data_IF_481082535156
#
_entry.id   IF_481082535156
#
_cell.length_a   1.000
_cell.length_b   1.000
_cell.length_c   1.000
_cell.angle_alpha   90.00
_cell.angle_beta   90.00
_cell.angle_gamma   90.00
#
_symmetry.space_group_name_H-M   'P 1'
#
loop_
_entity.id
_entity.type
_entity.pdbx_description
1 polymer ?
#
# COMPACT_ATOMS: atom_id res chain seq x y z
N UNK A 1 45.48 0.00 6.09
CA UNK A 1 44.56 -0.89 5.39
C UNK A 1 43.37 -0.87 5.23
N UNK A 2 43.29 -0.11 3.85
CA UNK A 2 42.83 -1.01 2.55
C UNK A 2 40.59 -1.30 3.21
N UNK A 3 39.93 -0.33 3.04
CA UNK A 3 39.59 -0.27 1.10
C UNK A 3 39.13 0.64 0.52
N UNK A 4 39.29 1.27 -0.34
CA UNK A 4 39.04 0.65 -1.73
C UNK A 4 37.90 1.04 -2.32
N UNK A 5 37.45 2.30 -2.96
CA UNK A 5 36.27 2.64 -3.97
C UNK A 5 36.71 1.76 -5.60
N UNK A 6 35.60 0.80 -6.25
CA UNK A 6 35.66 0.44 -7.19
C UNK A 6 34.57 1.07 -8.35
N UNK A 7 34.93 1.70 -9.02
CA UNK A 7 34.43 2.08 -10.58
C UNK A 7 34.74 1.33 -11.65
N UNK A 8 34.17 0.89 -12.53
CA UNK A 8 35.15 0.79 -13.95
C UNK A 8 34.09 -0.18 -14.62
N UNK A 9 33.51 0.28 -15.94
CA UNK A 9 33.40 0.97 -16.88
C UNK A 9 34.74 0.04 -18.10
N UNK A 10 33.71 -0.71 -18.87
CA UNK A 10 34.45 -1.10 -20.24
C UNK A 10 35.29 -1.64 -20.48
N UNK A 11 35.34 -2.69 -21.71
CA UNK A 11 34.89 -2.69 -23.03
C UNK A 11 34.45 -3.79 -23.80
N UNK A 12 34.03 -3.24 -24.81
CA UNK A 12 33.82 -4.09 -26.23
C UNK A 12 34.66 -4.03 -27.25
N UNK A 13 35.08 -5.40 -28.30
CA UNK A 13 35.75 -4.88 -29.11
C UNK A 13 35.05 -5.48 -30.69
N UNK A 14 35.52 -4.97 -31.69
CA UNK A 14 35.00 -6.02 -33.08
C UNK A 14 34.63 -4.39 -34.10
N UNK A 15 35.60 -3.74 -34.32
CA UNK A 15 36.40 -3.07 -35.89
C UNK A 15 36.18 -3.66 -36.79
N UNK A 16 35.40 -2.94 -37.62
CA UNK A 16 36.30 -3.00 -39.50
C UNK A 16 35.19 -1.75 -39.70
N UNK A 17 37.00 -1.02 -40.39
CA UNK A 17 36.91 -0.15 -41.38
C UNK A 17 37.33 -0.64 -43.11
N UNK A 18 37.10 0.09 -44.17
CA UNK A 18 37.55 1.82 -43.98
C UNK A 18 36.44 2.37 -45.31
N UNK A 19 36.78 3.74 -45.21
CA UNK A 19 37.42 5.03 -45.99
C UNK A 19 36.68 5.04 -47.32
N UNK A 20 37.33 6.76 -48.09
CA UNK A 20 37.27 7.85 -47.42
C UNK A 20 36.06 8.49 -48.16
N UNK A 21 35.52 10.15 -47.84
CA UNK A 21 34.76 10.94 -48.62
C UNK A 21 35.34 11.86 -49.95
N UNK A 22 34.10 11.96 -50.53
CA UNK A 22 34.36 13.06 -51.94
C UNK A 22 33.58 14.19 -51.03
N UNK A 23 34.54 15.39 -50.66
CA UNK A 23 33.28 16.79 -50.84
C UNK A 23 32.89 17.11 -52.31
N UNK A 24 31.98 17.10 -52.91
CA UNK A 24 31.38 17.72 -53.67
C UNK A 24 30.30 17.79 -54.40
N UNK A 25 29.01 17.21 -53.49
CA UNK A 25 28.01 17.03 -54.07
C UNK A 25 26.71 17.50 -53.50
N UNK A 26 26.63 18.78 -52.92
CA UNK A 26 25.86 18.82 -51.55
C UNK A 26 24.42 19.93 -51.97
N UNK A 27 24.90 20.62 -53.46
CA UNK A 27 24.10 22.14 -54.03
C UNK A 27 22.67 21.18 -55.14
N UNK A 28 22.88 20.20 -55.08
CA UNK A 28 21.56 19.51 -56.72
C UNK A 28 20.52 19.16 -55.94
N UNK A 29 19.93 18.91 -55.08
CA UNK A 29 19.15 18.02 -54.18
C UNK A 29 18.16 18.99 -53.66
N UNK A 30 17.98 19.93 -53.28
CA UNK A 30 16.78 21.29 -52.41
C UNK A 30 15.97 21.10 -54.13
N UNK A 31 15.41 20.49 -55.04
CA UNK A 31 14.64 21.41 -55.87
C UNK A 31 13.53 20.48 -56.31
N UNK A 32 13.42 18.64 -55.57
CA UNK A 32 12.74 17.71 -56.09
C UNK A 32 12.20 17.17 -54.98
N UNK A 33 12.02 17.53 -53.47
CA UNK A 33 11.50 17.08 -52.86
C UNK A 33 9.97 17.02 -53.62
N UNK A 34 9.38 15.63 -54.28
CA UNK A 34 8.06 15.20 -54.73
C UNK A 34 7.20 16.09 -53.28
N UNK A 35 6.48 16.43 -52.99
CA UNK A 35 5.17 16.92 -52.09
C UNK A 35 4.37 15.40 -52.19
N UNK A 36 4.45 14.09 -51.60
CA UNK A 36 3.38 13.47 -51.69
C UNK A 36 2.26 13.84 -51.20
N UNK A 37 1.36 13.93 -51.74
CA UNK A 37 0.05 15.00 -50.88
C UNK A 37 -0.02 13.53 -49.94
N UNK A 38 -0.38 13.76 -48.78
CA UNK A 38 -1.09 13.17 -47.63
C UNK A 38 -2.32 13.24 -48.39
N UNK A 39 -2.67 11.99 -48.42
CA UNK A 39 -4.58 11.76 -48.38
C UNK A 39 -5.16 12.07 -47.57
N UNK A 40 -5.40 13.09 -46.89
CA UNK A 40 -6.61 13.52 -46.18
C UNK A 40 -7.26 12.34 -46.51
N UNK A 41 -7.63 11.30 -45.71
CA UNK A 41 -8.90 10.65 -45.79
C UNK A 41 -10.04 11.54 -45.39
N UNK A 42 -11.14 11.33 -46.12
CA UNK A 42 -12.08 12.43 -45.08
C UNK A 42 -12.62 12.00 -43.86
N UNK A 43 -11.99 12.83 -42.84
CA UNK A 43 -12.31 13.11 -41.55
C UNK A 43 -14.01 12.65 -41.79
N UNK A 44 -14.68 11.38 -41.26
CA UNK A 44 -15.77 10.71 -41.14
C UNK A 44 -16.24 11.55 -39.75
N UNK A 45 -16.99 12.37 -40.04
CA UNK A 45 -17.60 13.43 -39.14
C UNK A 45 -18.94 11.78 -38.18
N UNK A 46 -17.88 11.90 -36.93
CA UNK A 46 -18.14 11.34 -35.87
C UNK A 46 -19.44 12.92 -34.72
N UNK A 47 -20.34 12.13 -34.76
CA UNK A 47 -21.68 13.11 -33.97
C UNK A 47 -21.72 12.07 -32.02
N UNK A 48 -21.63 13.02 -31.24
CA UNK A 48 -21.49 12.05 -30.06
C UNK A 48 -22.31 13.39 -29.43
N UNK A 49 -23.61 12.45 -28.44
CA UNK A 49 -24.01 13.23 -27.49
C UNK A 49 -24.36 11.87 -26.31
N UNK A 50 -24.54 12.67 -25.33
CA UNK A 50 -24.40 12.26 -23.97
C UNK A 50 -26.03 12.38 -23.21
N UNK A 51 -26.91 11.96 -22.79
CA UNK A 51 -28.49 12.27 -22.57
C UNK A 51 -28.73 11.59 -20.87
N UNK A 52 -28.82 12.29 -20.06
CA UNK A 52 -29.11 12.04 -18.89
C UNK A 52 -30.66 10.95 -19.10
N UNK A 53 -31.18 9.99 -18.11
CA UNK A 53 -32.61 9.70 -18.27
C UNK A 53 -33.30 10.57 -17.46
N UNK A 54 -34.95 10.41 -18.22
CA UNK A 54 -35.69 11.54 -17.44
C UNK A 54 -36.24 10.52 -16.09
N UNK A 55 -36.62 9.91 -16.37
CA UNK A 55 -36.40 9.24 -14.31
C UNK A 55 -35.82 7.91 -14.21
N UNK A 56 -35.87 7.95 -13.12
CA UNK A 56 -34.70 6.20 -12.80
C UNK A 56 -35.97 5.35 -13.32
N UNK A 57 -35.14 4.10 -13.25
CA UNK A 57 -35.81 3.01 -13.47
C UNK A 57 -35.97 2.09 -12.12
N UNK A 58 -37.05 1.23 -11.60
CA UNK A 58 -37.02 0.67 -10.18
C UNK A 58 -37.07 -0.76 -10.97
N UNK A 59 -35.89 -1.25 -10.68
CA UNK A 59 -35.03 -2.94 -10.77
C UNK A 59 -35.69 -3.89 -9.38
N UNK A 60 -35.95 -4.69 -9.07
CA UNK A 60 -36.18 -5.79 -8.29
C UNK A 60 -34.76 -6.39 -7.73
N UNK A 61 -34.25 -5.96 -6.55
CA UNK A 61 -33.57 -6.98 -5.93
C UNK A 61 -34.08 -8.31 -5.54
N UNK A 62 -32.58 -9.17 -5.25
CA UNK A 62 -33.11 -10.45 -4.86
C UNK A 62 -34.31 -10.59 -3.63
N UNK A 63 -35.05 -11.75 -4.17
CA UNK A 63 -35.86 -11.45 -3.29
C UNK A 63 -37.17 -11.12 -3.49
N UNK A 64 -37.37 -10.01 -4.43
CA UNK A 64 -38.22 -9.00 -5.01
C UNK A 64 -38.99 -8.50 -4.00
N UNK A 65 -38.31 -8.14 -2.62
CA UNK A 65 -39.14 -7.22 -1.81
C UNK A 65 -38.65 -5.75 -1.77
N UNK A 66 -37.21 -6.00 -2.09
CA UNK A 66 -36.85 -4.60 -2.24
C UNK A 66 -36.71 -4.19 -3.72
N UNK A 67 -36.26 -3.12 -3.90
CA UNK A 67 -36.03 -2.46 -5.30
C UNK A 67 -34.61 -1.34 -5.41
N UNK A 68 -33.85 -1.72 -6.65
CA UNK A 68 -32.58 -0.42 -7.07
C UNK A 68 -33.71 0.19 -7.28
N UNK A 69 -32.80 1.96 -7.07
CA UNK A 69 -32.85 2.80 -8.18
C UNK A 69 -32.26 2.61 -8.82
N UNK A 70 -31.88 3.29 -10.31
CA UNK A 70 -31.57 2.98 -11.01
C UNK A 70 -31.32 4.12 -12.09
N UNK A 71 -30.39 5.14 -12.01
CA UNK A 71 -29.96 5.94 -12.40
C UNK A 71 -29.41 6.17 -14.06
N UNK A 72 -29.33 6.75 -14.77
CA UNK A 72 -28.90 6.08 -16.10
C UNK A 72 -28.64 7.00 -17.10
N UNK A 73 -27.37 7.50 -17.81
CA UNK A 73 -27.43 7.99 -18.76
C UNK A 73 -26.65 7.34 -20.56
N UNK A 74 -27.25 7.69 -21.26
CA UNK A 74 -27.21 7.38 -22.31
C UNK A 74 -26.13 7.69 -23.58
N UNK A 75 -25.25 7.43 -24.14
CA UNK A 75 -23.67 7.80 -24.74
C UNK A 75 -24.36 7.14 -26.05
N UNK A 76 -25.04 8.20 -27.24
CA UNK A 76 -25.42 8.24 -28.77
C UNK A 76 -24.21 8.49 -29.93
N UNK A 77 -24.00 7.55 -30.30
CA UNK A 77 -23.12 8.12 -31.68
C UNK A 77 -23.15 7.30 -33.05
N UNK A 78 -22.63 8.37 -33.89
CA UNK A 78 -23.14 8.34 -35.28
C UNK A 78 -21.87 8.60 -36.46
N UNK A 79 -21.79 7.98 -37.09
CA UNK A 79 -20.62 8.02 -38.12
C UNK A 79 -21.33 8.84 -39.97
N UNK A 80 -21.00 9.73 -40.14
CA UNK A 80 -21.38 10.84 -41.45
C UNK A 80 -22.53 10.64 -41.12
N UNK A 81 -23.73 11.08 -40.32
CA UNK A 81 -24.86 11.90 -40.11
C UNK A 81 -24.74 13.10 -39.86
N UNK A 82 -25.49 13.56 -40.46
CA UNK A 82 -25.76 15.23 -40.67
C UNK A 82 -26.18 15.37 -39.07
N UNK A 83 -25.82 16.40 -37.99
CA UNK A 83 -26.26 16.93 -36.61
C UNK A 83 -27.70 16.84 -36.28
N UNK A 84 -28.64 17.51 -37.10
CA UNK A 84 -30.20 17.98 -36.76
C UNK A 84 -30.79 16.34 -37.13
N UNK A 85 -30.44 15.37 -38.28
CA UNK A 85 -30.99 14.18 -38.19
C UNK A 85 -30.60 13.18 -36.82
N UNK A 86 -29.24 13.78 -36.56
CA UNK A 86 -28.52 12.52 -35.47
C UNK A 86 -29.72 13.02 -34.21
N UNK A 87 -29.90 14.29 -33.99
CA UNK A 87 -30.77 14.24 -32.70
C UNK A 87 -32.33 14.11 -33.16
N UNK A 88 -32.72 14.41 -34.33
CA UNK A 88 -34.36 13.45 -34.10
C UNK A 88 -34.53 11.94 -34.47
N UNK A 89 -33.00 11.32 -34.61
CA UNK A 89 -33.07 9.75 -34.39
C UNK A 89 -32.96 9.06 -32.61
N UNK A 90 -32.09 10.67 -32.65
CA UNK A 90 -31.70 10.38 -31.06
C UNK A 90 -33.50 9.83 -30.26
N UNK A 91 -33.97 11.15 -30.73
CA UNK A 91 -35.39 10.91 -29.66
C UNK A 91 -36.70 10.28 -30.08
N UNK A 92 -36.35 9.47 -31.59
CA UNK A 92 -37.12 8.62 -32.04
C UNK A 92 -36.86 7.28 -31.16
N UNK A 93 -35.63 7.06 -31.33
CA UNK A 93 -34.86 5.88 -30.13
C UNK A 93 -34.90 5.77 -29.03
N UNK A 94 -34.93 7.18 -27.79
CA UNK A 94 -34.82 7.42 -26.64
C UNK A 94 -35.80 6.36 -25.80
N UNK A 95 -36.98 5.91 -26.11
CA UNK A 95 -37.89 5.10 -25.65
C UNK A 95 -37.44 3.64 -25.65
N UNK A 96 -37.15 2.94 -26.98
CA UNK A 96 -36.83 1.72 -27.47
C UNK A 96 -34.81 1.83 -26.37
N UNK A 97 -33.95 2.40 -26.49
CA UNK A 97 -33.29 2.27 -25.56
C UNK A 97 -33.43 2.31 -23.96
N UNK A 98 -34.21 2.77 -23.69
CA UNK A 98 -34.77 2.50 -21.92
C UNK A 98 -35.26 1.37 -21.91
N UNK A 99 -36.04 1.22 -22.68
CA UNK A 99 -36.58 -0.34 -22.59
C UNK A 99 -35.64 -1.40 -22.71
N UNK A 100 -34.32 -1.42 -23.66
CA UNK A 100 -33.90 -2.22 -23.91
C UNK A 100 -32.57 -2.32 -22.46
N UNK A 101 -32.46 -1.09 -22.29
CA UNK A 101 -31.69 -0.85 -20.83
C UNK A 101 -32.43 -1.69 -19.85
N UNK A 102 -33.81 -1.43 -19.57
CA UNK A 102 -34.69 -2.38 -18.23
C UNK A 102 -34.44 -3.70 -18.66
N UNK A 103 -34.49 -4.38 -20.14
CA UNK A 103 -34.52 -5.70 -20.15
C UNK A 103 -33.44 -6.37 -19.73
N UNK A 104 -32.29 -6.04 -19.96
CA UNK A 104 -30.75 -6.20 -19.38
C UNK A 104 -30.61 -6.03 -18.39
N UNK A 105 -30.96 -4.83 -17.72
CA UNK A 105 -30.58 -4.95 -15.97
C UNK A 105 -31.34 -5.52 -15.07
N UNK A 106 -32.94 -5.71 -15.66
CA UNK A 106 -33.84 -6.48 -15.03
C UNK A 106 -33.52 -8.04 -14.40
N UNK A 107 -32.66 -8.42 -14.80
CA UNK A 107 -32.57 -9.91 -14.60
C UNK A 107 -31.20 -10.03 -13.72
N UNK A 108 -30.50 -8.96 -13.87
CA UNK A 108 -29.39 -8.60 -12.70
C UNK A 108 -29.73 -8.43 -11.48
N UNK A 109 -30.46 -7.17 -11.41
CA UNK A 109 -30.97 -6.72 -10.33
C UNK A 109 -31.67 -8.15 -9.22
N UNK A 110 -32.69 -8.75 -9.45
CA UNK A 110 -33.02 -9.95 -9.12
C UNK A 110 -31.63 -11.10 -8.83
N UNK A 111 -30.14 -11.39 -8.95
CA UNK A 111 -29.60 -12.04 -8.16
C UNK A 111 -28.63 -10.81 -7.47
N UNK A 112 -28.96 -10.10 -7.53
CA UNK A 112 -28.05 -9.22 -6.45
C UNK A 112 -28.82 -8.77 -5.08
N UNK A 113 -28.20 -8.87 -3.67
CA UNK A 113 -28.86 -8.19 -2.35
C UNK A 113 -28.79 -7.26 -2.52
N UNK A 114 -30.03 -6.74 -1.91
CA UNK A 114 -30.44 -4.84 -1.80
C UNK A 114 -29.61 -4.61 -0.75
N UNK A 115 -28.57 -4.80 0.24
CA UNK A 115 -27.73 -4.34 0.68
C UNK A 115 -26.65 -4.05 0.00
N UNK A 116 -26.19 -4.26 -1.21
CA UNK A 116 -24.69 -4.28 -1.99
C UNK A 116 -25.23 -3.81 -2.97
N UNK A 117 -25.91 -2.47 -3.24
CA UNK A 117 -25.80 -1.38 -4.50
C UNK A 117 -24.75 -1.75 -5.42
N UNK A 118 -23.86 -1.36 -4.64
CA UNK A 118 -22.15 -1.69 -5.40
C UNK A 118 -22.06 -2.98 -6.51
N UNK A 119 -22.54 -3.63 -5.91
CA UNK A 119 -22.32 -5.23 -6.82
C UNK A 119 -23.60 -5.45 -8.00
N UNK A 120 -24.36 -4.66 -7.87
CA UNK A 120 -25.74 -4.33 -8.99
C UNK A 120 -24.61 -3.93 -9.93
N UNK A 121 -24.84 -2.35 -9.64
CA UNK A 121 -23.69 -1.42 -10.59
C UNK A 121 -23.02 -1.74 -10.96
N UNK A 122 -22.04 -2.87 -10.66
CA UNK A 122 -20.51 -3.62 -11.37
C UNK A 122 -21.06 -4.44 -12.09
N UNK A 123 -22.41 -5.35 -12.00
CA UNK A 123 -22.39 -6.17 -12.69
C UNK A 123 -23.51 -5.89 -13.93
N UNK A 124 -24.58 -4.87 -13.82
CA UNK A 124 -25.37 -4.17 -14.64
C UNK A 124 -24.39 -3.23 -15.41
N UNK A 125 -23.40 -2.32 -15.31
CA UNK A 125 -22.30 -1.87 -16.30
C UNK A 125 -21.54 -2.40 -16.96
N UNK A 126 -21.11 -3.81 -16.63
CA UNK A 126 -20.33 -4.52 -16.90
C UNK A 126 -21.41 -5.60 -17.89
N UNK A 127 -22.98 -5.89 -18.02
CA UNK A 127 -23.53 -6.10 -19.03
C UNK A 127 -23.94 -4.97 -19.89
N UNK A 128 -23.80 -3.79 -19.47
CA UNK A 128 -24.00 -2.13 -20.55
C UNK A 128 -22.59 -2.13 -21.25
N UNK A 129 -21.79 -2.89 -20.78
CA UNK A 129 -20.72 -2.36 -21.98
C UNK A 129 -20.77 -2.35 -23.43
N UNK A 130 -21.24 -2.87 -24.02
CA UNK A 130 -21.21 -3.69 -25.56
C UNK A 130 -22.42 -2.29 -25.67
N UNK A 131 -21.71 -1.44 -26.66
CA UNK A 131 -23.16 -0.65 -26.88
C UNK A 131 -23.96 -1.71 -27.96
N UNK A 132 -25.66 -1.12 -28.57
CA UNK A 132 -25.97 -1.68 -28.89
C UNK A 132 -26.29 -0.57 -30.24
N UNK A 133 -26.52 -0.97 -31.75
CA UNK A 133 -27.21 -0.25 -32.61
C UNK A 133 -28.39 -0.12 -33.04
N UNK A 134 -28.78 0.57 -33.79
CA UNK A 134 -30.37 0.74 -34.32
C UNK A 134 -29.90 1.46 -36.02
N UNK A 135 -30.06 0.39 -36.46
CA UNK A 135 -29.76 0.54 -38.19
C UNK A 135 -31.48 1.39 -39.00
N UNK A 136 -31.80 2.06 -39.80
CA UNK A 136 -32.54 1.92 -40.50
C UNK A 136 -32.46 3.17 -41.55
N UNK A 137 -32.69 2.33 -43.06
CA UNK A 137 -32.40 3.35 -44.24
C UNK A 137 -31.03 3.28 -44.29
N UNK A 138 -30.06 2.33 -43.94
CA UNK A 138 -28.66 2.37 -44.27
C UNK A 138 -27.71 3.04 -43.23
N UNK A 139 -28.25 4.29 -42.67
CA UNK A 139 -27.73 4.90 -41.13
C UNK A 139 -27.82 3.83 -39.95
N UNK A 140 -26.26 3.83 -39.40
CA UNK A 140 -25.85 3.06 -38.06
C UNK A 140 -25.83 4.51 -36.95
N UNK A 141 -26.75 4.21 -35.81
CA UNK A 141 -26.82 5.12 -34.72
C UNK A 141 -26.05 3.76 -33.54
N UNK A 142 -25.63 4.18 -33.02
CA UNK A 142 -25.26 3.60 -31.76
C UNK A 142 -25.44 3.45 -30.25
N UNK A 143 -25.89 3.25 -29.30
CA UNK A 143 -26.16 3.02 -28.10
C UNK A 143 -25.60 2.96 -26.93
N UNK A 144 -24.65 3.46 -26.37
CA UNK A 144 -23.96 2.72 -24.88
C UNK A 144 -24.57 3.59 -23.76
N UNK A 145 -25.43 2.64 -23.12
CA UNK A 145 -25.60 3.11 -21.41
C UNK A 145 -24.81 2.84 -20.54
N UNK A 146 -24.62 3.48 -19.04
CA UNK A 146 -24.21 3.55 -18.06
C UNK A 146 -25.15 3.75 -16.83
N UNK A 147 -25.00 3.21 -16.23
CA UNK A 147 -25.84 3.09 -14.97
C UNK A 147 -24.99 3.12 -13.16
N UNK A 148 -25.46 4.33 -12.11
CA UNK A 148 -25.59 4.33 -11.17
C UNK A 148 -26.49 3.91 -10.63
N UNK A 149 -26.58 3.24 -9.45
CA UNK A 149 -27.39 2.09 -9.14
C UNK A 149 -27.39 2.67 -7.12
N UNK A 150 -28.70 2.72 -6.87
CA UNK A 150 -28.86 3.19 -4.95
C UNK A 150 -30.06 2.40 -4.66
N UNK A 151 -29.56 1.68 -3.44
CA UNK A 151 -30.57 0.98 -2.89
C UNK A 151 -31.58 1.33 -2.32
N UNK A 152 -32.67 0.90 -1.86
CA UNK A 152 -34.03 1.09 -1.40
C UNK A 152 -33.53 2.06 -0.28
N UNK A 153 -34.33 3.08 -0.41
CA UNK A 153 -34.15 3.91 1.14
C UNK A 153 -34.69 3.01 2.74
N UNK A 154 -35.65 2.31 2.19
CA UNK A 154 -35.64 1.29 3.76
C UNK A 154 -34.42 0.43 4.06
N UNK A 155 -33.73 -0.26 2.93
CA UNK A 155 -32.59 -0.77 2.91
C UNK A 155 -31.38 -0.02 3.83
N UNK A 156 -31.28 1.39 3.26
CA UNK A 156 -30.13 2.40 3.37
C UNK A 156 -30.15 2.75 4.84
N UNK A 157 -31.66 3.25 5.46
CA UNK A 157 -32.26 3.81 6.57
C UNK A 157 -31.93 2.70 7.69
N UNK A 158 -31.56 1.29 7.49
CA UNK A 158 -31.80 0.42 8.46
C UNK A 158 -30.17 0.23 8.25
N UNK A 159 -29.25 0.50 7.13
CA UNK A 159 -28.05 -0.14 7.36
C UNK A 159 -26.87 1.32 7.92
N UNK A 160 -27.42 2.25 7.71
CA UNK A 160 -26.92 3.12 8.11
C UNK A 160 -26.04 3.60 9.70
N UNK A 161 -27.19 3.42 10.47
CA UNK A 161 -26.59 3.13 12.14
C UNK A 161 -25.02 1.87 12.86
N UNK A 162 -25.48 0.72 11.45
CA UNK A 162 -24.64 -0.01 11.48
C UNK A 162 -23.05 -0.19 10.98
N UNK A 163 -23.02 0.94 9.62
CA UNK A 163 -22.06 1.62 9.16
C UNK A 163 -21.25 2.32 9.69
N UNK A 164 -22.15 3.42 10.55
CA UNK A 164 -21.42 4.00 11.23
C UNK A 164 -20.89 3.46 12.78
N UNK A 165 -21.55 3.22 13.36
CA UNK A 165 -20.31 1.79 14.36
C UNK A 165 -19.23 1.00 13.63
N UNK A 166 -19.44 0.71 12.40
CA UNK A 166 -18.27 0.24 12.06
C UNK A 166 -17.24 0.96 11.51
N UNK A 167 -17.27 2.61 11.05
CA UNK A 167 -16.42 3.17 10.78
C UNK A 167 -15.99 3.73 12.26
N UNK A 168 -16.72 4.55 13.54
CA UNK A 168 -16.01 4.46 14.54
C UNK A 168 -15.57 3.41 15.19
N UNK A 169 -15.88 1.74 14.77
CA UNK A 169 -14.08 1.52 15.42
C UNK A 169 -13.15 1.13 14.49
N UNK A 170 -13.43 1.25 13.41
CA UNK A 170 -12.14 1.62 12.99
C UNK A 170 -11.35 2.89 13.15
N UNK A 171 -12.12 4.08 13.08
CA UNK A 171 -11.34 4.95 13.48
C UNK A 171 -10.36 4.66 14.29
N UNK A 172 -11.28 4.36 15.56
CA UNK A 172 -10.71 3.96 17.16
C UNK A 172 -9.65 3.29 16.61
N UNK A 173 -9.55 1.99 16.35
CA UNK A 173 -8.28 1.39 16.21
C UNK A 173 -6.77 2.17 15.62
N UNK A 174 -7.46 2.77 14.64
CA UNK A 174 -6.41 3.37 13.81
C UNK A 174 -5.59 4.18 14.70
N UNK A 175 -6.52 5.26 15.38
CA UNK A 175 -6.20 6.22 16.62
C UNK A 175 -5.39 5.04 17.66
N UNK A 176 -5.81 4.26 18.13
CA UNK A 176 -4.81 3.61 19.43
C UNK A 176 -3.68 2.73 18.68
N UNK A 177 -3.85 2.78 17.41
CA UNK A 177 -2.84 2.08 16.97
C UNK A 177 -1.64 3.20 16.56
N UNK A 178 -2.37 4.56 16.31
CA UNK A 178 -1.17 5.37 15.99
C UNK A 178 -0.54 5.98 17.55
N UNK A 179 -1.43 5.42 18.78
CA UNK A 179 -0.63 5.68 19.83
C UNK A 179 0.37 4.95 20.35
N UNK A 180 0.12 3.82 20.08
CA UNK A 180 1.32 2.42 20.13
C UNK A 180 2.48 2.94 19.52
N UNK A 181 2.38 3.35 18.25
CA UNK A 181 3.34 3.64 17.52
C UNK A 181 3.75 4.23 17.88
N UNK A 182 3.74 5.89 18.04
CA UNK A 182 4.05 7.27 18.90
C UNK A 182 4.64 6.74 20.62
N UNK A 183 4.06 5.59 21.57
CA UNK A 183 4.82 5.24 22.34
C UNK A 183 6.29 4.54 22.43
N UNK A 184 6.23 3.55 20.89
CA UNK A 184 7.13 2.97 20.82
C UNK A 184 8.16 3.70 20.24
N UNK A 185 8.03 4.10 19.34
CA UNK A 185 8.77 5.26 18.64
C UNK A 185 9.80 6.13 19.90
N UNK A 186 9.24 6.58 21.05
CA UNK A 186 9.33 7.42 22.36
C UNK A 186 10.42 6.64 22.82
N UNK A 187 9.86 5.41 23.17
CA UNK A 187 10.48 4.77 23.57
C UNK A 187 11.80 4.00 23.57
N UNK A 188 11.81 4.06 22.32
CA UNK A 188 12.94 3.66 21.25
C UNK A 188 14.19 5.08 21.23
N UNK A 189 13.49 5.99 21.31
CA UNK A 189 14.47 7.36 21.75
C UNK A 189 14.77 7.16 22.71
N UNK A 190 14.34 6.91 23.86
CA UNK A 190 14.79 6.97 24.95
C UNK A 190 15.79 5.70 25.74
N UNK A 191 15.39 4.51 24.88
CA UNK A 191 16.56 3.67 25.45
C UNK A 191 17.67 4.03 24.14
N UNK A 192 18.00 4.48 23.25
CA UNK A 192 18.60 5.21 22.39
C UNK A 192 19.46 6.32 23.14
N UNK A 193 18.69 6.70 23.88
CA UNK A 193 19.57 7.85 24.22
C UNK A 193 20.15 7.28 25.62
N UNK A 194 19.62 6.83 26.52
CA UNK A 194 20.53 6.09 27.52
C UNK A 194 21.38 5.37 27.59
N UNK A 195 21.62 4.65 26.04
CA UNK A 195 22.74 4.04 26.40
C UNK A 195 23.93 4.81 25.05
N UNK A 196 23.44 6.10 24.50
CA UNK A 196 24.83 6.60 24.06
C UNK A 196 24.97 8.06 25.01
N UNK A 197 24.53 7.96 26.13
CA UNK A 197 25.27 8.90 27.16
C UNK A 197 25.95 7.95 28.16
N UNK A 198 25.82 6.81 28.36
CA UNK A 198 26.33 5.88 29.67
C UNK A 198 25.59 6.41 31.35
N UNK A 199 26.86 5.95 31.80
CA UNK A 199 26.43 6.00 33.73
C UNK A 199 26.68 7.72 33.49
N UNK A 200 26.86 8.46 32.75
CA UNK A 200 27.78 9.80 33.08
C UNK A 200 26.42 10.86 33.74
N UNK A 201 27.56 11.83 34.42
CA UNK A 201 26.75 12.50 35.23
C UNK A 201 25.86 13.68 34.30
N UNK A 202 26.21 13.75 33.17
CA UNK A 202 25.83 14.65 31.71
C UNK A 202 24.31 14.38 31.42
N UNK A 203 23.78 12.91 31.88
CA UNK A 203 22.44 12.69 31.48
C UNK A 203 21.79 13.25 32.67
N UNK A 204 21.82 12.96 33.70
CA UNK A 204 20.85 13.52 34.51
C UNK A 204 20.75 15.37 34.63
N UNK A 205 21.94 16.20 33.93
CA UNK A 205 21.77 17.49 34.02
C UNK A 205 21.21 17.70 32.18
N UNK A 206 21.15 17.03 31.43
CA UNK A 206 20.78 17.40 30.10
C UNK A 206 19.17 16.67 30.52
N UNK A 207 18.75 15.66 31.10
CA UNK A 207 17.20 15.50 31.34
C UNK A 207 16.64 17.08 31.99
N UNK A 208 17.44 17.96 32.98
CA UNK A 208 16.62 18.56 33.72
C UNK A 208 16.49 19.83 32.44
N UNK A 209 17.33 19.76 31.53
CA UNK A 209 16.57 20.95 30.10
C UNK A 209 15.81 20.65 29.44
N UNK A 210 15.29 19.49 29.95
CA UNK A 210 14.12 19.25 29.17
C UNK A 210 13.28 19.15 29.66
N UNK A 211 13.13 18.46 31.35
CA UNK A 211 11.69 18.29 31.93
C UNK A 211 12.25 17.59 33.44
N UNK A 212 11.70 18.26 34.49
CA UNK A 212 12.09 18.28 35.72
C UNK A 212 11.77 16.89 36.41
N UNK A 213 10.60 15.99 35.90
CA UNK A 213 10.27 14.41 36.06
C UNK A 213 10.50 13.87 35.14
N UNK A 214 11.09 13.47 33.87
CA UNK A 214 12.09 12.84 33.09
C UNK A 214 13.69 12.58 34.11
N UNK A 215 13.89 14.28 34.61
CA UNK A 215 14.98 14.32 35.13
C UNK A 215 15.09 13.29 36.25
N UNK A 216 14.31 13.55 37.18
CA UNK A 216 13.95 12.49 38.28
C UNK A 216 14.19 10.89 38.09
N UNK A 217 13.13 10.44 36.67
CA UNK A 217 13.45 9.71 36.08
C UNK A 217 14.59 8.46 36.05
N UNK A 218 15.49 9.77 35.43
CA UNK A 218 16.75 9.35 35.02
C UNK A 218 17.75 9.00 36.10
N UNK A 219 17.51 9.94 37.10
CA UNK A 219 18.96 10.04 37.86
C UNK A 219 18.13 8.70 39.22
N UNK A 220 16.54 8.01 39.28
CA UNK A 220 16.17 7.40 39.86
C UNK A 220 16.57 5.97 38.99
N UNK A 221 17.19 5.98 37.71
CA UNK A 221 17.68 4.17 36.69
C UNK A 221 18.80 4.57 37.47
N UNK A 222 20.05 5.89 37.40
CA UNK A 222 21.25 5.90 37.10
C UNK A 222 21.53 5.42 38.61
N UNK A 223 20.85 5.84 39.69
CA UNK A 223 21.11 5.54 40.98
C UNK A 223 20.67 3.54 41.30
N UNK A 224 19.32 3.15 40.71
CA UNK A 224 19.66 1.51 40.51
C UNK A 224 20.38 1.03 40.04
N UNK A 225 20.98 1.77 38.59
CA UNK A 225 22.17 0.96 37.81
C UNK A 225 23.72 0.81 38.60
N UNK A 226 23.75 2.03 39.37
CA UNK A 226 25.16 2.22 40.24
C UNK A 226 25.06 1.56 41.77
N UNK A 227 23.30 1.10 41.84
CA UNK A 227 23.82 0.04 43.27
C UNK A 227 23.57 -1.60 42.55
N UNK A 228 23.09 -1.81 41.32
CA UNK A 228 23.34 -3.08 40.94
C UNK A 228 24.80 -3.48 40.61
N UNK A 229 25.52 -1.96 40.33
CA UNK A 229 26.91 -2.29 39.89
C UNK A 229 27.87 -2.47 41.22
N UNK A 230 27.43 -1.75 41.91
CA UNK A 230 28.13 -2.17 43.75
C UNK A 230 27.53 -3.62 43.98
N UNK A 231 26.91 -3.98 44.25
CA UNK A 231 26.25 -5.36 44.53
C UNK A 231 26.98 -6.22 43.75
N UNK A 232 26.92 -5.90 42.34
CA UNK A 232 27.98 -7.04 41.82
C UNK A 232 29.56 -7.14 42.01
N UNK A 233 30.03 -5.73 42.24
CA UNK A 233 31.26 -5.73 42.83
C UNK A 233 31.43 -6.61 43.71
N UNK A 234 31.08 -6.12 45.14
CA UNK A 234 30.59 -7.22 46.02
C UNK A 234 30.44 -8.42 46.28
N UNK A 235 29.68 -8.84 45.40
CA UNK A 235 29.39 -10.46 45.03
C UNK A 235 30.69 -10.61 44.36
N UNK A 236 32.20 -9.99 43.40
CA UNK A 236 32.84 -10.47 43.00
C UNK A 236 34.33 -10.08 43.78
N UNK A 237 34.07 -9.25 44.73
CA UNK A 237 35.01 -9.32 45.94
C UNK A 237 34.89 -10.61 46.79
N UNK A 238 33.42 -10.77 47.13
CA UNK A 238 33.07 -11.45 48.15
C UNK A 238 33.48 -13.10 47.72
N UNK A 239 33.43 -13.50 46.18
CA UNK A 239 33.81 -14.67 45.67
C UNK A 239 35.11 -14.84 45.87
N UNK A 240 36.19 -13.42 45.31
CA UNK A 240 37.96 -13.61 45.21
C UNK A 240 38.16 -13.68 46.26
N UNK A 241 37.62 -13.51 47.87
CA UNK A 241 38.58 -13.33 48.92
C UNK A 241 38.01 -14.60 49.77
N UNK A 242 37.21 -15.38 48.89
CA UNK A 242 36.92 -17.07 49.49
C UNK A 242 37.70 -17.86 48.69
N UNK A 243 38.22 -17.31 47.59
CA UNK A 243 39.29 -18.09 46.50
C UNK A 243 40.73 -18.11 47.67
N UNK A 244 40.90 -17.30 48.27
CA UNK A 244 42.03 -17.76 49.12
C UNK A 244 42.01 -18.59 50.05
N UNK A 245 40.48 -19.29 50.70
CA UNK A 245 40.61 -20.32 51.41
C UNK A 245 40.23 -21.08 50.96
N UNK A 246 39.66 -21.58 49.62
CA UNK A 246 39.20 -22.85 49.04
C UNK A 246 39.25 -23.32 47.57
N UNK A 247 39.67 -24.75 47.22
CA UNK A 247 40.08 -25.18 46.39
C UNK A 247 39.36 -24.79 45.16
N UNK A 248 39.75 -24.39 43.71
CA UNK A 248 39.62 -24.14 42.74
C UNK A 248 38.35 -24.77 41.98
N UNK A 249 37.89 -26.58 42.28
CA UNK A 249 36.65 -26.75 41.77
C UNK A 249 35.50 -26.12 42.83
N UNK A 250 35.39 -25.68 44.01
CA UNK A 250 34.49 -25.42 44.50
C UNK A 250 34.58 -24.14 44.48
N UNK A 251 35.22 -23.18 43.99
CA UNK A 251 35.48 -21.73 43.33
C UNK A 251 34.43 -21.96 42.54
N UNK A 252 34.58 -22.40 41.33
CA UNK A 252 34.22 -22.74 39.65
C UNK A 252 32.21 -22.79 40.07
N UNK A 253 31.95 -23.51 41.00
CA UNK A 253 30.39 -23.76 41.55
C UNK A 253 30.07 -22.71 42.40
N UNK A 254 31.07 -21.94 43.14
CA UNK A 254 30.16 -20.47 43.44
C UNK A 254 30.47 -19.18 43.16
N UNK A 255 31.03 -19.09 41.88
CA UNK A 255 31.26 -18.24 40.80
C UNK A 255 29.75 -18.38 39.68
N UNK A 256 29.83 -19.52 39.64
CA UNK A 256 28.59 -19.50 38.63
C UNK A 256 26.99 -19.59 39.57
N UNK A 257 27.13 -19.65 40.88
CA UNK A 257 25.73 -19.71 41.13
C UNK A 257 25.61 -18.23 41.85
N UNK A 258 26.28 -17.72 42.14
CA UNK A 258 26.40 -15.95 42.65
C UNK A 258 26.26 -15.17 41.47
N UNK A 259 26.77 -15.61 40.04
CA UNK A 259 26.28 -14.91 38.57
C UNK A 259 24.74 -15.21 38.23
N UNK A 260 24.41 -16.48 38.53
CA UNK A 260 22.77 -17.04 38.24
C UNK A 260 22.05 -16.69 38.82
N UNK A 261 22.33 -15.63 40.81
CA UNK A 261 21.98 -14.87 41.52
C UNK A 261 21.62 -13.76 41.03
N UNK A 262 22.93 -12.81 40.19
CA UNK A 262 22.90 -11.84 39.98
C UNK A 262 22.19 -11.47 38.45
N UNK A 263 21.99 -12.33 37.87
CA UNK A 263 21.29 -12.39 36.32
C UNK A 263 19.57 -12.45 37.02
N UNK A 264 19.29 -13.30 37.61
CA UNK A 264 17.81 -13.66 37.47
C UNK A 264 17.00 -12.06 38.96
N UNK A 265 18.26 -11.18 39.40
CA UNK A 265 17.48 -10.37 40.58
C UNK A 265 17.67 -9.25 39.07
N UNK A 266 18.43 -8.94 38.14
CA UNK A 266 18.56 -8.00 37.66
C UNK A 266 17.64 -8.07 36.19
N UNK A 267 17.04 -9.40 36.11
CA UNK A 267 15.81 -9.46 35.45
C UNK A 267 16.47 -10.14 33.77
N UNK A 268 17.63 -10.33 33.67
CA UNK A 268 18.90 -10.81 32.83
C UNK A 268 19.01 -11.81 32.09
N UNK A 269 17.57 -12.32 31.81
CA UNK A 269 17.85 -13.72 31.12
C UNK A 269 18.12 -13.93 29.97
N UNK A 270 19.92 -14.84 30.26
CA UNK A 270 20.85 -15.33 29.11
C UNK A 270 20.30 -15.97 28.04
N UNK A 271 20.09 -15.34 26.98
CA UNK A 271 19.76 -16.19 25.78
C UNK A 271 20.84 -16.98 25.56
N UNK A 272 20.41 -18.01 25.63
CA UNK A 272 21.60 -19.44 25.55
C UNK A 272 22.40 -19.24 24.60
N UNK A 273 23.52 -19.23 25.11
CA UNK A 273 24.89 -19.54 24.35
C UNK A 273 24.68 -21.08 24.36
N UNK A 274 24.48 -21.49 23.52
CA UNK A 274 24.71 -23.10 22.88
C UNK A 274 25.87 -23.44 23.30
N UNK A 275 26.93 -24.08 23.84
CA UNK A 275 28.07 -24.17 24.31
C UNK A 275 28.68 -24.84 22.50
N UNK A 276 28.99 -24.27 21.39
CA UNK A 276 29.84 -25.07 20.25
C UNK A 276 30.38 -26.44 20.74
N UNK A 277 29.89 -27.44 19.87
CA UNK A 277 30.42 -29.03 19.93
C UNK A 277 32.07 -28.64 19.89
N UNK A 278 32.85 -28.96 20.55
CA UNK A 278 34.31 -29.66 20.61
C UNK A 278 33.72 -30.57 19.68
N UNK A 279 34.42 -30.12 18.45
CA UNK A 279 35.57 -31.64 17.25
C UNK A 279 36.38 -32.53 17.96
N UNK A 280 35.96 -33.52 18.07
CA UNK A 280 36.90 -34.68 18.29
C UNK A 280 37.43 -35.22 17.57
N UNK A 281 38.80 -34.97 17.00
CA UNK A 281 39.59 -35.81 16.14
C UNK A 281 38.64 -36.60 14.43
N UNK A 282 39.91 -36.43 13.62
CA UNK A 282 40.77 -37.32 12.88
C UNK A 282 41.80 -36.41 11.49
N UNK A 283 42.42 -36.34 12.23
CA UNK A 283 44.02 -36.65 11.19
C UNK A 283 45.17 -36.35 11.89
N UNK A 284 46.07 -36.91 11.60
CA UNK A 284 47.01 -37.95 10.33
C UNK A 284 48.05 -38.72 11.55
N UNK A 285 48.29 -39.37 10.88
CA UNK A 285 50.02 -40.28 10.60
C UNK A 285 50.24 -41.59 11.77
N UNK A 286 50.56 -42.99 10.94
CA UNK A 286 51.39 -43.83 11.56
C UNK A 286 51.19 -44.79 10.93
#
# INVERSE_FOLDING_TARGET
>A
MTMATTSGEYPAPGSERPAPRGLFGRLAGWLRGRRQPVALTPATLVVQERREGPEPLTVPADGGVFSFTVHYHTTWTAKGMHPARFVERVNAYADSAAHTLLDQVWPIGRGCLPHHPEQAEAEMNKKLAEPWCYEEHGEVISCRAQVQVTADERVVTRQLPLWERLVEMDLRYRVERRRLEVVDDLLGRWRDLLERFGDGPVVGQAARLVDTEVATVVRGLATERRSLSHDLAEVLRSARDAHHTIGMFEFAQSYDAALRAFERQAGLTRGTVTPDSRPDATSAGG
#
